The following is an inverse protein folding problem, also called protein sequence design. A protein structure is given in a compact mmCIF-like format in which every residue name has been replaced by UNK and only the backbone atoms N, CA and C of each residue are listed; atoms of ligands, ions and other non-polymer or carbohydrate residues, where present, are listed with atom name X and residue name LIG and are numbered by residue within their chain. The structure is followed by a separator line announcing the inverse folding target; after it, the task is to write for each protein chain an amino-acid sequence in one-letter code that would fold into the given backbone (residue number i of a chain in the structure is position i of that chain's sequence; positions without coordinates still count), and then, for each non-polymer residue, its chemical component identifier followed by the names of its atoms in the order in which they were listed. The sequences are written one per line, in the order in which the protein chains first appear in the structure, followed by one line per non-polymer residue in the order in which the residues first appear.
data_IF_757545535485
#
_entry.id   IF_757545535485
#
_cell.length_a   1.000
_cell.length_b   1.000
_cell.length_c   1.000
_cell.angle_alpha   90.00
_cell.angle_beta   90.00
_cell.angle_gamma   90.00
#
_symmetry.space_group_name_H-M   'P 1'
#
loop_
_entity.id
_entity.type
_entity.pdbx_description
1 polymer ?
#
# COMPACT_ATOMS: atom_id res chain seq x y z
N UNK A 1 -14.44 -0.05 1.12
CA UNK A 1 -14.20 -1.60 0.83
C UNK A 1 -15.14 -1.69 -0.26
N UNK A 2 -15.25 -2.61 -1.36
CA UNK A 2 -15.62 -3.14 -2.42
C UNK A 2 -17.32 -3.94 -2.30
N UNK A 3 -18.09 -3.92 -2.49
CA UNK A 3 -19.22 -4.76 -2.06
C UNK A 3 -19.00 -6.30 -2.92
N UNK A 4 -18.68 -5.92 -4.17
CA UNK A 4 -18.09 -7.03 -5.07
C UNK A 4 -16.66 -6.54 -5.49
N UNK A 5 -16.39 -8.36 -6.43
CA UNK A 5 -15.26 -7.65 -7.64
C UNK A 5 -15.57 -6.56 -8.70
N UNK A 6 -16.63 -6.59 -9.10
CA UNK A 6 -17.40 -5.84 -10.34
C UNK A 6 -16.54 -4.34 -10.00
N UNK A 7 -17.18 -4.24 -8.65
CA UNK A 7 -17.02 -2.81 -7.89
C UNK A 7 -15.88 -2.13 -7.60
N UNK A 8 -14.97 -3.34 -7.44
CA UNK A 8 -13.18 -2.95 -7.42
C UNK A 8 -12.35 -2.83 -8.36
N UNK A 9 -13.24 -3.46 -9.39
CA UNK A 9 -12.84 -3.19 -11.08
C UNK A 9 -13.37 -1.72 -11.50
N UNK A 10 -14.23 -1.03 -11.46
CA UNK A 10 -15.13 -0.08 -11.80
C UNK A 10 -14.12 1.07 -11.05
N UNK A 11 -13.85 1.17 -9.76
CA UNK A 11 -13.39 2.17 -8.97
C UNK A 11 -11.92 2.16 -9.44
N UNK A 12 -11.15 0.84 -9.86
CA UNK A 12 -9.59 0.60 -10.36
C UNK A 12 -10.01 1.38 -11.70
N UNK A 13 -10.69 1.33 -12.78
CA UNK A 13 -11.04 2.10 -14.09
C UNK A 13 -10.63 3.60 -13.86
N UNK A 14 -11.56 4.18 -12.66
CA UNK A 14 -11.47 5.55 -12.52
C UNK A 14 -10.10 6.10 -12.38
N UNK A 15 -9.00 5.42 -11.43
CA UNK A 15 -7.76 5.57 -10.97
C UNK A 15 -6.41 5.84 -12.19
N UNK A 16 -6.41 6.32 -13.06
CA UNK A 16 -6.11 6.75 -13.79
C UNK A 16 -5.00 5.55 -14.68
N UNK A 17 -4.46 5.93 -15.91
CA UNK A 17 -4.03 5.02 -17.37
C UNK A 17 -2.96 3.82 -16.73
N UNK A 18 -2.16 4.13 -15.53
CA UNK A 18 -1.44 3.13 -15.10
C UNK A 18 -2.45 1.96 -14.03
N UNK A 19 -3.37 2.17 -13.45
CA UNK A 19 -3.76 1.40 -12.38
C UNK A 19 -4.74 0.64 -13.75
N UNK A 20 -5.47 1.02 -14.62
CA UNK A 20 -6.25 0.39 -15.95
C UNK A 20 -5.03 -0.68 -16.50
N UNK A 21 -4.10 0.45 -17.43
CA UNK A 21 -2.90 -0.84 -17.22
C UNK A 21 -2.97 -2.08 -16.61
N UNK A 22 -2.48 -2.16 -15.47
CA UNK A 22 -2.04 -2.87 -14.52
C UNK A 22 -2.99 -3.48 -13.87
N UNK A 23 -4.12 -3.16 -13.37
CA UNK A 23 -5.28 -4.01 -12.84
C UNK A 23 -6.30 -4.97 -13.83
N UNK A 24 -6.50 -3.90 -14.76
CA UNK A 24 -7.83 -4.13 -15.80
C UNK A 24 -7.21 -4.66 -17.12
N UNK A 25 -6.01 -4.13 -17.78
CA UNK A 25 -5.39 -4.98 -19.19
C UNK A 25 -4.23 -5.60 -18.70
N UNK A 26 -4.82 -7.20 -18.26
CA UNK A 26 -3.32 -8.07 -17.56
C UNK A 26 -2.89 -8.26 -18.57
N UNK A 27 -2.83 -7.95 -19.75
CA UNK A 27 -2.33 -8.47 -20.91
C UNK A 27 -0.39 -7.87 -21.31
N UNK A 28 -0.94 -6.44 -20.75
CA UNK A 28 -0.01 -5.36 -20.80
C UNK A 28 1.20 -5.44 -19.85
N UNK A 29 0.13 -5.39 -18.31
CA UNK A 29 0.92 -5.99 -17.05
C UNK A 29 1.87 -7.34 -17.36
N UNK A 30 1.06 -8.53 -18.00
CA UNK A 30 1.85 -9.68 -18.10
C UNK A 30 3.38 -9.48 -19.10
N UNK A 31 2.58 -8.77 -19.99
CA UNK A 31 4.10 -8.16 -20.87
C UNK A 31 5.47 -7.49 -20.27
N UNK A 32 4.81 -6.66 -19.44
CA UNK A 32 6.05 -5.90 -18.54
C UNK A 32 6.44 -6.60 -17.56
N UNK A 33 6.10 -7.48 -16.93
CA UNK A 33 6.23 -8.40 -15.95
C UNK A 33 6.86 -9.45 -16.37
N UNK A 34 6.80 -9.76 -17.68
CA UNK A 34 7.26 -10.76 -17.93
C UNK A 34 8.85 -10.81 -18.72
N UNK A 35 9.12 -9.44 -19.16
CA UNK A 35 9.93 -8.28 -19.77
C UNK A 35 10.92 -7.88 -18.29
N UNK A 36 10.32 -7.33 -17.07
CA UNK A 36 10.98 -7.50 -15.92
C UNK A 36 11.86 -8.66 -15.29
N UNK A 37 11.08 -9.93 -16.06
CA UNK A 37 11.30 -11.20 -15.55
C UNK A 37 12.79 -12.04 -16.15
N UNK A 38 12.59 -11.67 -17.82
CA UNK A 38 13.40 -11.98 -18.60
C UNK A 38 14.87 -11.16 -17.98
N UNK A 39 14.67 -9.81 -17.52
CA UNK A 39 15.73 -9.16 -17.34
C UNK A 39 15.58 -8.27 -15.77
N UNK A 40 15.47 -9.00 -15.16
CA UNK A 40 15.03 -8.64 -13.56
C UNK A 40 16.40 -8.45 -12.71
N UNK A 41 17.77 -8.21 -13.11
CA UNK A 41 18.82 -7.07 -12.29
C UNK A 41 18.81 -6.01 -13.44
N UNK A 42 18.88 -5.59 -14.70
CA UNK A 42 18.77 -4.52 -15.42
C UNK A 42 16.79 -3.66 -14.93
N UNK A 43 15.89 -4.50 -14.81
CA UNK A 43 15.14 -3.95 -14.08
C UNK A 43 15.00 -3.12 -12.96
N UNK A 44 15.85 -3.75 -12.26
CA UNK A 44 15.77 -3.44 -11.08
C UNK A 44 16.54 -2.69 -10.76
N UNK A 45 17.77 -2.41 -11.49
CA UNK A 45 18.98 -1.59 -11.89
C UNK A 45 17.75 0.02 -12.09
N UNK A 46 17.42 -0.02 -13.38
CA UNK A 46 16.05 0.70 -14.11
C UNK A 46 15.05 1.31 -13.15
N UNK A 47 14.54 0.26 -12.19
CA UNK A 47 13.53 0.55 -11.08
C UNK A 47 14.52 1.49 -10.05
N UNK A 48 15.34 1.75 -9.64
CA UNK A 48 16.60 1.91 -8.94
C UNK A 48 16.56 3.28 -9.05
N UNK A 49 16.96 3.97 -10.66
CA UNK A 49 17.09 4.75 -11.38
C UNK A 49 15.70 5.95 -11.21
N UNK A 50 14.57 4.96 -11.24
CA UNK A 50 13.77 5.79 -11.68
C UNK A 50 12.82 6.42 -9.84
N UNK A 51 13.33 5.85 -8.99
CA UNK A 51 12.38 5.67 -7.92
C UNK A 51 14.07 6.05 -6.90
N UNK A 52 14.28 7.47 -7.02
CA UNK A 52 16.14 7.71 -6.51
C UNK A 52 16.06 7.81 -5.09
N UNK A 53 14.80 8.25 -4.38
CA UNK A 53 14.33 8.94 -3.32
C UNK A 53 14.32 7.03 -2.21
N UNK A 54 14.41 6.14 -2.64
CA UNK A 54 14.82 4.48 -2.17
C UNK A 54 15.95 3.86 -2.06
N UNK A 55 16.05 3.50 -1.14
CA UNK A 55 17.51 2.66 -0.85
C UNK A 55 17.35 1.50 -1.74
N UNK A 56 18.82 1.61 -2.83
CA UNK A 56 19.13 1.07 -4.34
C UNK A 56 18.75 -0.85 -3.85
N UNK A 57 19.28 -1.09 -3.03
CA UNK A 57 18.72 -2.33 -2.48
C UNK A 57 17.34 -2.77 -2.11
N UNK A 58 16.70 -2.03 -2.13
CA UNK A 58 14.93 -2.19 -1.85
C UNK A 58 14.48 -2.35 -3.52
N UNK A 59 14.60 -1.01 -4.19
CA UNK A 59 14.32 -0.93 -5.46
C UNK A 59 15.06 -1.78 -6.62
N UNK A 60 16.29 -2.27 -6.33
CA UNK A 60 16.51 -3.30 -7.02
C UNK A 60 15.93 -4.68 -6.96
N UNK A 61 15.36 -5.14 -5.39
CA UNK A 61 14.57 -5.99 -5.38
C UNK A 61 12.91 -6.00 -5.97
N UNK A 62 12.41 -4.67 -5.81
CA UNK A 62 11.10 -5.20 -6.72
C UNK A 62 10.56 -5.78 -7.44
N UNK A 63 11.75 -5.79 -8.50
CA UNK A 63 11.80 -6.44 -9.65
C UNK A 63 11.40 -8.16 -9.55
N UNK A 64 11.60 -8.60 -8.38
CA UNK A 64 12.22 -10.17 -8.04
C UNK A 64 10.96 -10.51 -7.79
N UNK A 65 9.73 -10.09 -7.94
CA UNK A 65 8.17 -11.23 -8.04
C UNK A 65 8.05 -11.93 -9.35
N UNK A 66 7.41 -12.61 -9.33
CA UNK A 66 6.89 -13.55 -10.79
C UNK A 66 5.43 -12.84 -11.19
N UNK A 67 5.37 -12.63 -12.55
CA UNK A 67 3.78 -12.94 -12.75
C UNK A 67 2.27 -13.74 -12.15
N UNK A 68 3.06 -14.96 -11.29
CA UNK A 68 2.12 -15.87 -10.90
C UNK A 68 1.71 -15.05 -9.22
N UNK A 69 3.07 -14.75 -8.63
CA UNK A 69 3.11 -14.56 -7.21
C UNK A 69 2.40 -12.65 -7.42
N UNK A 70 2.59 -12.07 -8.79
CA UNK A 70 1.72 -10.50 -8.72
C UNK A 70 0.14 -10.85 -8.83
N UNK A 71 -0.24 -12.00 -9.80
CA UNK A 71 -1.63 -11.99 -10.00
C UNK A 71 -2.00 -12.89 -9.12
N UNK A 72 -1.41 -13.76 -7.68
CA UNK A 72 -2.29 -14.25 -6.81
C UNK A 72 -2.32 -13.18 -5.72
N UNK A 73 -1.24 -12.39 -5.67
CA UNK A 73 -1.74 -11.43 -4.47
C UNK A 73 -2.86 -10.07 -4.91
N UNK A 74 -2.75 -9.71 -5.96
CA UNK A 74 -3.67 -9.03 -6.69
C UNK A 74 -4.77 -9.49 -6.11
N UNK A 75 -5.40 -10.89 -7.11
CA UNK A 75 -6.49 -11.86 -6.58
C UNK A 75 -6.81 -11.66 -4.80
N UNK A 76 -6.11 -12.50 -4.12
CA UNK A 76 -5.98 -12.35 -2.67
C UNK A 76 -6.24 -11.33 -1.89
N UNK A 77 -5.70 -10.73 -2.19
CA UNK A 77 -5.95 -9.43 -1.23
C UNK A 77 -6.34 -8.12 -1.91
N UNK A 78 -6.87 -7.91 -3.40
CA UNK A 78 -7.70 -6.43 -3.88
C UNK A 78 -8.72 -6.91 -4.22
N UNK A 79 -8.81 -7.83 -5.29
CA UNK A 79 -9.86 -8.60 -5.88
C UNK A 79 -11.27 -9.36 -4.99
N UNK A 80 -10.96 -10.06 -4.31
CA UNK A 80 -11.80 -11.06 -3.90
C UNK A 80 -11.25 -11.42 -2.04
N UNK A 81 -10.69 -10.92 -1.63
CA UNK A 81 -10.28 -10.79 -0.27
C UNK A 81 -11.89 -10.21 0.72
N UNK A 82 -12.31 -10.60 1.60
CA UNK A 82 -13.60 -10.31 2.36
C UNK A 82 -12.20 -9.67 3.83
N UNK A 83 -11.92 -8.46 3.60
CA UNK A 83 -11.54 -7.39 4.65
C UNK A 83 -13.04 -7.09 5.53
N UNK A 84 -13.74 -7.26 5.30
CA UNK A 84 -15.14 -6.88 6.38
C UNK A 84 -15.49 -7.96 7.37
N UNK A 85 -14.74 -8.94 6.54
CA UNK A 85 -15.16 -10.10 7.99
C UNK A 85 -13.99 -10.29 8.51
N UNK A 86 -12.58 -9.94 8.17
CA UNK A 86 -11.30 -10.25 8.50
C UNK A 86 -11.26 -8.88 9.80
N UNK A 87 -11.61 -7.53 9.29
CA UNK A 87 -11.10 -6.23 9.81
C UNK A 87 -13.04 -5.92 10.21
N UNK A 88 -13.46 -6.42 11.17
CA UNK A 88 -14.56 -6.07 11.94
C UNK A 88 -14.48 -4.78 11.86
N UNK A 89 -15.48 -3.57 11.51
CA UNK A 89 -15.11 -2.23 11.93
C UNK A 89 -15.15 -1.30 13.23
N UNK A 90 -14.69 -2.23 14.43
CA UNK A 90 -14.63 -1.37 15.45
C UNK A 90 -13.31 -1.30 15.58
N UNK A 91 -12.10 -1.02 15.05
CA UNK A 91 -10.95 -0.75 15.27
C UNK A 91 -10.85 0.44 15.10
N UNK A 92 -10.48 1.18 15.76
CA UNK A 92 -9.95 2.64 15.51
C UNK A 92 -8.87 3.27 14.48
N UNK A 93 -9.28 3.28 13.37
CA UNK A 93 -8.03 2.91 12.24
C UNK A 93 -7.75 4.88 11.98
N UNK A 94 -6.40 4.99 11.95
CA UNK A 94 -5.62 6.13 11.92
C UNK A 94 -4.75 5.89 10.13
N UNK A 95 -5.40 6.53 9.26
CA UNK A 95 -4.75 6.65 7.92
C UNK A 95 -3.90 7.91 8.28
N UNK A 96 -2.29 7.62 7.68
CA UNK A 96 -1.50 8.25 7.78
C UNK A 96 -1.23 8.69 5.95
N UNK A 97 -1.06 9.50 5.64
CA UNK A 97 -0.80 9.92 4.24
C UNK A 97 0.17 11.23 3.76
N UNK A 98 0.66 11.09 2.90
CA UNK A 98 1.96 12.35 2.90
C UNK A 98 0.71 13.25 1.82
N UNK A 99 1.03 14.54 2.31
CA UNK A 99 0.35 16.00 2.12
C UNK A 99 0.41 16.22 0.92
N UNK A 100 1.45 15.61 0.53
CA UNK A 100 2.24 15.95 -0.86
C UNK A 100 2.19 14.80 -1.92
N UNK A 101 1.11 13.57 -1.61
CA UNK A 101 0.79 12.48 -1.97
C UNK A 101 0.31 12.32 -3.34
N UNK A 102 0.71 12.32 -4.85
CA UNK A 102 -0.26 12.54 -5.80
C UNK A 102 -1.15 10.97 -5.94
N UNK A 103 -0.47 9.92 -5.80
CA UNK A 103 -1.28 8.75 -5.26
C UNK A 103 -2.49 8.56 -4.33
N UNK A 104 -3.94 7.66 -4.69
CA UNK A 104 -4.78 7.69 -4.02
C UNK A 104 -5.51 8.84 -4.27
N UNK A 105 -7.10 8.21 -4.09
CA UNK A 105 -7.99 9.35 -3.93
C UNK A 105 -7.96 10.09 -3.08
N UNK A 106 -7.80 11.37 -2.90
CA UNK A 106 -8.24 12.48 -1.44
C UNK A 106 -9.59 12.49 -1.37
N UNK A 107 -10.56 12.47 -2.26
CA UNK A 107 -12.02 12.70 -1.89
C UNK A 107 -12.77 11.41 -1.62
N UNK A 108 -12.33 11.05 -1.67
CA UNK A 108 -12.45 9.04 -1.14
C UNK A 108 -12.13 8.92 0.35
N UNK A 109 -10.66 9.60 0.39
CA UNK A 109 -10.94 9.79 2.18
C UNK A 109 -11.26 10.65 2.54
N UNK A 110 -11.33 11.71 2.17
CA UNK A 110 -12.34 12.73 3.36
C UNK A 110 -14.09 12.32 3.13
N UNK A 111 -14.03 11.44 2.47
CA UNK A 111 -15.54 10.32 2.63
C UNK A 111 -15.35 9.89 3.62
N UNK A 112 -13.95 9.33 4.30
CA UNK A 112 -14.30 8.33 5.29
C UNK A 112 -13.50 8.77 6.66
N UNK A 113 -13.58 10.67 6.98
CA UNK A 113 -13.40 11.26 8.08
C UNK A 113 -14.40 11.32 9.00
N UNK A 114 -14.00 10.81 10.01
CA UNK A 114 -15.36 10.83 11.16
C UNK A 114 -15.48 8.86 11.15
N UNK A 115 -15.20 8.19 10.29
CA UNK A 115 -15.14 6.65 10.78
C UNK A 115 -13.47 6.05 10.62
N UNK A 116 -12.43 6.88 10.15
CA UNK A 116 -11.41 6.52 10.31
C UNK A 116 -10.43 8.54 10.52
N UNK A 117 -9.37 8.35 11.23
CA UNK A 117 -8.71 9.57 11.85
C UNK A 117 -7.44 9.38 10.28
N UNK A 118 -7.71 10.67 9.87
CA UNK A 118 -6.89 11.26 8.61
C UNK A 118 -5.69 12.26 9.20
N UNK A 119 -4.75 11.81 8.97
CA UNK A 119 -3.06 12.46 9.19
C UNK A 119 -2.71 12.46 7.87
N UNK A 120 -2.60 13.86 7.60
CA UNK A 120 -1.38 14.55 6.67
C UNK A 120 -0.40 14.84 7.12
N UNK A 121 0.76 14.38 6.99
CA UNK A 121 2.01 14.43 6.82
C UNK A 121 2.43 15.42 6.56
N UNK A 122 3.62 16.47 7.06
CA UNK A 122 3.74 17.60 5.74
C UNK A 122 4.98 17.13 5.67
N UNK A 123 5.44 17.77 4.23
CA UNK A 123 6.76 17.19 3.35
C UNK A 123 6.56 15.52 3.57
N UNK A 124 5.36 14.72 3.59
CA UNK A 124 5.61 13.37 3.01
C UNK A 124 5.02 13.29 1.37
N UNK A 125 4.99 12.19 0.98
CA UNK A 125 4.63 11.65 -0.45
C UNK A 125 3.77 10.66 0.27
N UNK A 126 3.74 9.48 -1.01
CA UNK A 126 3.75 8.18 -1.10
C UNK A 126 4.22 6.99 -0.71
N UNK A 127 5.50 7.57 -0.19
CA UNK A 127 6.51 6.12 -0.01
C UNK A 127 6.69 6.72 1.82
N UNK A 128 5.34 7.29 2.38
CA UNK A 128 5.68 8.00 3.92
C UNK A 128 5.52 6.44 4.63
N UNK A 129 5.29 5.21 4.67
CA UNK A 129 5.18 4.31 5.28
C UNK A 129 7.07 3.78 5.86
N UNK A 130 7.98 4.43 4.45
CA UNK A 130 9.39 3.89 4.17
C UNK A 130 10.25 5.07 4.61
N UNK A 131 9.59 6.37 4.92
CA UNK A 131 10.36 7.43 5.13
C UNK A 131 10.39 8.06 6.58
N UNK A 132 8.81 7.47 7.14
CA UNK A 132 8.59 7.97 8.51
C UNK A 132 8.07 6.87 8.72
N UNK A 133 8.85 5.01 8.87
CA UNK A 133 8.29 4.27 9.36
C UNK A 133 8.07 4.31 10.96
N UNK A 134 8.48 5.07 12.02
CA UNK A 134 7.92 5.38 13.06
C UNK A 134 6.25 5.60 13.30
N UNK A 135 6.03 5.93 12.27
CA UNK A 135 4.31 5.95 12.26
C UNK A 135 3.59 4.57 12.12
N UNK A 136 4.45 3.75 11.90
CA UNK A 136 3.89 2.29 11.80
C UNK A 136 4.34 2.14 13.44
N UNK A 137 5.28 2.12 14.02
CA UNK A 137 5.76 1.57 15.29
C UNK A 137 4.85 2.56 16.30
N UNK A 138 4.52 3.37 16.33
CA UNK A 138 3.92 4.75 17.03
C UNK A 138 2.31 4.00 17.26
N UNK A 139 1.63 3.69 16.44
CA UNK A 139 0.73 3.00 16.19
C UNK A 139 0.55 1.45 16.81
N UNK A 140 1.79 0.72 17.01
CA UNK A 140 1.98 -0.49 17.31
C UNK A 140 1.96 -0.57 19.14
N UNK A 141 2.64 0.54 19.23
CA UNK A 141 2.84 0.53 21.10
C UNK A 141 1.41 1.24 21.47
N UNK A 142 0.40 1.09 21.18
CA UNK A 142 -0.82 1.15 21.74
C UNK A 142 -1.04 0.79 23.21
N UNK A 143 -1.01 1.17 24.13
CA UNK A 143 -0.64 0.73 25.73
C UNK A 143 -2.05 -0.64 25.71
N UNK A 144 -1.73 -1.42 25.90
CA UNK A 144 -2.41 -2.31 26.64
C UNK A 144 -2.73 -2.32 27.86
N UNK A 145 -3.56 -1.47 28.49
CA UNK A 145 -3.99 -1.11 29.44
C UNK A 145 -5.38 -2.25 29.80
N UNK A 146 -5.49 -3.21 30.05
CA UNK A 146 -5.38 -3.28 31.62
C UNK A 146 -5.01 -4.87 31.64
N UNK A 147 -4.41 -5.33 33.03
CA UNK A 147 -4.23 -5.05 34.15
C UNK A 147 -3.10 -6.17 34.88
N UNK A 148 -1.41 -5.76 34.39
CA UNK A 148 -0.52 -6.40 35.44
C UNK A 148 0.62 -5.59 35.55
N UNK A 149 1.00 -4.04 35.57
CA UNK A 149 1.36 -3.94 36.73
C UNK A 149 3.10 -4.47 36.02
N UNK A 150 3.65 -4.22 34.84
CA UNK A 150 4.67 -3.96 34.77
C UNK A 150 5.65 -2.62 34.42
N UNK A 151 6.55 -2.53 35.67
CA UNK A 151 7.42 -1.17 35.88
C UNK A 151 8.43 -1.35 34.66
N UNK A 152 8.76 -0.25 33.40
CA UNK A 152 9.48 -0.38 32.73
C UNK A 152 10.60 -0.35 33.76
N UNK A 153 11.92 -0.59 33.35
CA UNK A 153 13.34 -0.26 33.90
C UNK A 153 13.47 1.13 33.70
N UNK A 154 14.40 1.92 34.60
CA UNK A 154 15.13 2.75 34.33
C UNK A 154 16.08 3.14 34.06
N UNK A 155 17.16 4.35 33.02
CA UNK A 155 17.96 3.96 32.15
C UNK A 155 19.17 3.14 32.74
#
# INVERSE_FOLDING_TARGET
MYANESDARNIGASHGAMTRLFLLDTRWAERACHVSCLHRTTSGRAMALMVPRWPVPISTRASLHTWDAYQQSLNSLVLTFDWATVLPGEVEVTIFRGATDPIGNRNYLEELVGEADLIDVAGGGHHIALTNPELLYDLLEWPSADASGHQKPSP
#
